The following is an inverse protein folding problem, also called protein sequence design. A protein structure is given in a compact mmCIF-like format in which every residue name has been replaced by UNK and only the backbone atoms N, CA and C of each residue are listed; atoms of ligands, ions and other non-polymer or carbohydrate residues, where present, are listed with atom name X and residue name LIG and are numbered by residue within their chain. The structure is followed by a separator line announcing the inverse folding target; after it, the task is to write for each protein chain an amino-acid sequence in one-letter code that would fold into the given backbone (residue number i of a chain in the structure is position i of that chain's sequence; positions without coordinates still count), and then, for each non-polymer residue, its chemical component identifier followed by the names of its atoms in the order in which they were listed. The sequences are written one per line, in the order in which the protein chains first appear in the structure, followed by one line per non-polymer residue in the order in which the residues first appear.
data_IF_536215139112
#
_entry.id   IF_536215139112
#
_cell.length_a   1.000
_cell.length_b   1.000
_cell.length_c   1.000
_cell.angle_alpha   90.00
_cell.angle_beta   90.00
_cell.angle_gamma   90.00
#
_symmetry.space_group_name_H-M   'P 1'
#
loop_
_entity.id
_entity.type
_entity.pdbx_description
1 polymer ?
#
# COMPACT_ATOMS: atom_id res chain seq x y z
N UNK A 1 9.86 -5.02 8.89
CA UNK A 1 10.54 -4.20 7.91
C UNK A 1 8.81 -3.57 7.51
N UNK A 2 8.85 -2.28 7.18
CA UNK A 2 7.62 -1.05 6.83
C UNK A 2 8.69 -0.72 6.03
N UNK A 3 8.22 -0.48 4.30
CA UNK A 3 8.44 0.45 3.42
C UNK A 3 7.48 1.71 3.29
N UNK A 4 8.12 2.92 2.92
CA UNK A 4 7.04 3.88 2.20
C UNK A 4 7.61 4.93 1.57
N UNK A 5 6.60 5.16 0.30
CA UNK A 5 6.95 5.95 -0.35
C UNK A 5 6.27 5.86 -1.43
N UNK A 6 6.47 6.91 -2.26
CA UNK A 6 5.64 7.16 -3.54
C UNK A 6 6.92 6.34 -4.63
N UNK A 7 5.97 5.48 -5.25
CA UNK A 7 6.42 4.94 -6.69
C UNK A 7 5.99 4.48 -7.69
N UNK A 8 5.02 6.18 -7.76
CA UNK A 8 4.88 6.50 -9.30
C UNK A 8 4.03 4.88 -10.06
N UNK A 9 3.35 4.11 -9.53
CA UNK A 9 2.78 3.46 -9.98
C UNK A 9 2.12 2.65 -8.91
N UNK A 10 0.93 1.50 -9.55
CA UNK A 10 0.09 0.88 -8.94
C UNK A 10 0.53 -0.12 -8.27
N UNK A 11 0.00 -0.35 -7.07
CA UNK A 11 0.30 -1.61 -6.45
C UNK A 11 0.41 -2.46 -6.92
N UNK A 12 -0.27 -3.23 -8.59
CA UNK A 12 -0.18 -4.30 -9.80
C UNK A 12 0.65 -4.33 -10.34
N UNK A 13 1.45 -2.33 -10.41
CA UNK A 13 2.36 -2.65 -11.59
C UNK A 13 3.72 -2.96 -11.39
N UNK A 14 4.74 -3.74 -12.46
CA UNK A 14 6.08 -4.28 -12.70
C UNK A 14 6.50 -4.19 -11.67
N UNK A 15 7.22 -2.38 -11.61
CA UNK A 15 7.73 -1.58 -10.72
C UNK A 15 7.55 -2.39 -9.67
N UNK A 16 5.94 -1.76 -8.68
CA UNK A 16 5.79 -2.31 -7.47
C UNK A 16 5.63 -3.79 -7.38
N UNK A 17 5.97 -4.30 -8.34
CA UNK A 17 6.45 -6.11 -8.19
C UNK A 17 7.76 -6.37 -7.69
N UNK A 18 8.56 -5.21 -8.30
CA UNK A 18 9.72 -5.48 -8.40
C UNK A 18 10.46 -5.10 -6.70
N UNK A 19 9.57 -4.22 -6.37
CA UNK A 19 9.83 -3.77 -5.15
C UNK A 19 9.39 -4.76 -4.72
N UNK A 20 8.57 -5.54 -4.30
CA UNK A 20 7.34 -6.18 -3.07
C UNK A 20 7.50 -7.80 -3.74
N UNK A 21 7.95 -8.17 -4.23
CA UNK A 21 8.59 -9.30 -4.58
C UNK A 21 7.26 -10.43 -4.99
N UNK A 22 7.35 -11.42 -5.77
CA UNK A 22 6.62 -12.27 -6.22
C UNK A 22 6.53 -13.33 -5.36
N UNK A 23 4.63 -13.61 -5.38
CA UNK A 23 4.47 -14.80 -4.07
C UNK A 23 4.76 -15.83 -5.27
N UNK A 24 5.90 -17.43 -3.84
CA UNK A 24 5.81 -18.23 -4.41
C UNK A 24 4.99 -19.15 -5.06
N UNK A 25 5.00 -19.76 -6.13
CA UNK A 25 4.46 -20.87 -6.68
C UNK A 25 3.82 -22.21 -5.45
N UNK A 26 2.84 -22.55 -6.03
CA UNK A 26 1.86 -22.91 -5.11
C UNK A 26 2.51 -24.54 -5.06
N UNK A 27 3.06 -24.74 -6.09
CA UNK A 27 3.59 -26.07 -6.36
C UNK A 27 5.44 -26.35 -5.41
N UNK A 28 5.95 -25.18 -5.06
CA UNK A 28 6.91 -25.15 -4.07
C UNK A 28 7.09 -26.06 -2.84
N UNK A 29 8.00 -26.48 -2.45
CA UNK A 29 8.06 -26.92 -1.03
C UNK A 29 7.60 -26.56 -0.10
N UNK A 30 7.63 -25.91 1.37
CA UNK A 30 7.33 -25.57 2.36
C UNK A 30 8.62 -24.35 2.48
N UNK A 31 9.86 -24.91 3.14
CA UNK A 31 11.08 -24.40 3.38
C UNK A 31 11.25 -23.71 2.00
N UNK A 32 11.00 -23.72 1.06
CA UNK A 32 11.39 -22.48 -0.27
C UNK A 32 10.54 -21.66 -0.61
N UNK A 33 9.31 -22.24 -0.18
CA UNK A 33 7.81 -20.81 0.16
C UNK A 33 8.35 -19.79 1.25
N UNK A 34 9.06 -20.44 2.49
CA UNK A 34 9.48 -19.77 3.58
C UNK A 34 9.95 -18.83 3.03
N UNK A 35 11.47 -18.83 2.55
CA UNK A 35 12.55 -18.33 1.92
C UNK A 35 11.83 -17.07 1.08
N UNK A 36 11.03 -17.40 0.63
CA UNK A 36 10.53 -16.05 -0.05
C UNK A 36 9.74 -15.69 0.12
N UNK A 37 8.37 -15.53 1.44
CA UNK A 37 7.80 -15.11 2.45
C UNK A 37 8.38 -13.81 3.24
N UNK A 38 9.93 -14.56 3.81
CA UNK A 38 11.05 -13.57 4.47
C UNK A 38 11.25 -12.65 3.81
N UNK A 39 11.10 -12.22 2.19
CA UNK A 39 11.64 -11.03 1.69
C UNK A 39 10.57 -10.23 1.08
N UNK A 40 9.52 -10.67 0.88
CA UNK A 40 8.13 -10.29 0.63
C UNK A 40 7.46 -9.42 1.04
N UNK A 41 7.30 -8.03 0.53
CA UNK A 41 6.62 -6.91 1.05
C UNK A 41 4.77 -7.27 0.62
N UNK A 42 4.18 -6.85 1.53
CA UNK A 42 2.77 -6.73 1.52
C UNK A 42 1.75 -5.41 1.41
N UNK A 43 0.98 -4.91 0.43
CA UNK A 43 0.70 -3.80 0.38
C UNK A 43 -0.24 -3.69 1.46
N UNK A 44 -0.62 -3.06 2.18
CA UNK A 44 -1.49 -2.29 3.56
C UNK A 44 -2.72 -2.19 3.30
N UNK A 45 -2.96 -1.43 1.79
CA UNK A 45 -3.79 -1.43 0.89
C UNK A 45 -4.77 -2.92 0.85
N UNK A 46 -3.81 -3.90 0.51
CA UNK A 46 -4.39 -4.88 0.19
C UNK A 46 -5.01 -5.91 1.17
N UNK A 47 -3.84 -5.55 2.36
CA UNK A 47 -4.50 -6.52 3.66
C UNK A 47 -5.89 -5.88 4.36
N UNK A 48 -5.98 -4.21 4.31
CA UNK A 48 -7.14 -3.82 4.96
C UNK A 48 -8.07 -4.08 3.60
N UNK A 49 -7.85 -4.44 2.91
CA UNK A 49 -9.19 -4.58 1.76
C UNK A 49 -9.53 -6.22 2.04
N UNK A 50 -8.76 -6.87 2.55
CA UNK A 50 -8.82 -8.54 2.72
C UNK A 50 -9.83 -8.57 4.30
N UNK A 51 -9.99 -7.11 4.90
CA UNK A 51 -10.60 -7.37 6.11
C UNK A 51 -11.37 -6.74 6.67
N UNK A 52 -11.68 -5.71 5.52
CA UNK A 52 -13.26 -4.61 4.77
C UNK A 52 -13.26 -3.84 3.41
N UNK A 53 -14.63 -4.45 3.25
CA UNK A 53 -15.00 -3.99 1.83
C UNK A 53 -14.96 -2.14 1.92
N UNK A 54 -14.34 -1.58 1.66
CA UNK A 54 -15.08 0.42 1.23
C UNK A 54 -14.31 1.05 1.72
N UNK A 55 -12.88 1.27 0.46
CA UNK A 55 -12.41 2.24 0.67
C UNK A 55 -11.76 2.99 -0.65
N UNK A 56 -12.14 4.02 -1.48
CA UNK A 56 -11.63 4.51 -2.59
C UNK A 56 -10.05 4.54 -2.07
N UNK A 57 -9.32 4.37 -2.71
CA UNK A 57 -7.46 4.28 -2.37
C UNK A 57 -7.13 4.98 -3.72
N UNK A 58 -6.74 6.38 -3.74
CA UNK A 58 -6.43 7.03 -4.11
C UNK A 58 -5.29 8.10 -3.74
N UNK A 59 -3.99 8.12 -4.38
CA UNK A 59 -3.27 9.09 -4.11
C UNK A 59 -3.05 10.52 -4.78
N UNK A 60 -3.28 10.22 -6.30
CA UNK A 60 -3.15 11.32 -7.16
C UNK A 60 -4.11 11.19 -8.30
N UNK A 61 -4.87 12.48 -8.76
CA UNK A 61 -5.76 13.11 -9.86
C UNK A 61 -5.39 13.69 -11.09
N UNK A 62 -4.91 12.96 -12.01
CA UNK A 62 -4.78 13.67 -12.89
C UNK A 62 -5.69 13.53 -14.30
N UNK A 63 -5.97 14.45 -15.18
CA UNK A 63 -7.07 14.47 -16.12
C UNK A 63 -8.38 13.37 -16.03
N UNK A 64 -8.92 13.25 -14.88
CA UNK A 64 -10.06 12.90 -14.53
C UNK A 64 -9.36 11.02 -14.04
N UNK A 65 -8.00 10.98 -13.92
CA UNK A 65 -7.29 9.49 -13.68
C UNK A 65 -7.75 9.62 -12.37
N UNK A 66 -7.83 8.61 -11.54
CA UNK A 66 -7.53 8.42 -9.96
C UNK A 66 -6.64 7.35 -10.06
N UNK A 67 -5.34 7.38 -9.21
CA UNK A 67 -4.12 6.80 -9.28
C UNK A 67 -3.46 6.79 -7.86
N UNK A 68 -3.10 5.28 -7.65
CA UNK A 68 -2.32 5.18 -6.66
C UNK A 68 -0.80 4.79 -6.49
N UNK A 69 -0.39 6.11 -6.28
CA UNK A 69 0.85 6.00 -6.93
C UNK A 69 1.58 6.04 -5.16
N UNK A 70 1.30 6.10 -3.92
CA UNK A 70 2.05 6.32 -2.62
C UNK A 70 1.34 4.66 -2.25
N UNK A 71 2.32 4.21 -1.17
CA UNK A 71 2.15 2.71 -0.79
C UNK A 71 3.01 2.52 1.03
N UNK A 72 2.19 1.88 1.16
CA UNK A 72 2.77 1.37 2.78
C UNK A 72 2.88 -0.02 2.30
N UNK A 73 3.97 -0.46 2.24
CA UNK A 73 4.11 -2.17 2.47
C UNK A 73 4.96 -2.65 3.72
N UNK A 74 4.68 -3.77 4.09
CA UNK A 74 5.01 -4.34 5.09
C UNK A 74 5.55 -5.75 5.12
N UNK A 75 6.28 -6.11 6.17
CA UNK A 75 7.22 -8.03 5.99
C UNK A 75 5.83 -8.68 6.63
N UNK A 76 6.36 -10.02 6.36
CA UNK A 76 5.23 -10.78 6.72
C UNK A 76 4.89 -10.98 8.28
N UNK A 77 5.61 -9.84 9.21
CA UNK A 77 5.22 -10.15 10.64
C UNK A 77 4.27 -9.74 10.96
N UNK A 78 3.65 -8.54 9.97
CA UNK A 78 2.30 -7.96 9.81
C UNK A 78 1.31 -7.95 9.24
N UNK A 79 2.00 -9.27 8.59
CA UNK A 79 0.40 -10.06 8.49
C UNK A 79 -0.63 -10.48 8.86
N UNK A 80 -1.60 -11.24 8.96
CA UNK A 80 -2.38 -12.05 9.57
C UNK A 80 -2.42 -13.24 9.75
N UNK A 81 -2.01 -13.88 8.39
CA UNK A 81 -1.41 -15.23 8.33
C UNK A 81 -0.27 -15.95 9.04
N UNK A 82 0.87 -15.18 9.09
CA UNK A 82 1.88 -15.38 10.37
C UNK A 82 1.57 -15.50 11.60
N UNK A 83 1.79 -16.76 11.99
CA UNK A 83 1.75 -17.41 13.09
C UNK A 83 2.55 -16.75 13.88
N UNK A 84 3.87 -16.21 14.24
CA UNK A 84 5.13 -15.85 14.41
C UNK A 84 4.96 -14.16 14.11
N UNK A 85 3.68 -13.75 13.93
CA UNK A 85 3.76 -12.19 13.84
C UNK A 85 4.19 -11.36 15.05
N UNK A 86 4.77 -10.25 15.01
CA UNK A 86 5.03 -9.03 15.92
C UNK A 86 4.16 -8.09 16.39
N UNK A 87 3.35 -7.76 14.97
CA UNK A 87 1.66 -7.21 15.15
C UNK A 87 1.07 -7.18 13.79
N UNK A 88 0.14 -5.99 13.94
CA UNK A 88 -0.95 -6.13 12.54
C UNK A 88 -1.09 -4.93 12.15
N UNK A 89 -1.41 -4.95 11.15
CA UNK A 89 -1.96 -4.27 10.45
C UNK A 89 -3.63 -4.23 10.98
N UNK A 90 -3.96 -2.79 11.46
CA UNK A 90 -5.16 -2.62 12.38
C UNK A 90 -6.45 -2.10 11.09
N UNK A 91 -6.01 -0.51 10.72
CA UNK A 91 -6.60 0.50 9.85
C UNK A 91 -5.60 1.00 8.42
N UNK A 92 -6.07 1.10 7.58
CA UNK A 92 -5.36 1.72 6.66
C UNK A 92 -6.78 3.03 6.04
N UNK A 93 -5.89 4.38 5.42
CA UNK A 93 -6.71 5.15 5.25
C UNK A 93 -5.84 6.23 4.72
N UNK A 94 -6.66 7.13 3.77
CA UNK A 94 -6.06 7.66 2.76
C UNK A 94 -6.50 9.27 3.05
N UNK A 95 -5.63 10.15 3.04
CA UNK A 95 -6.42 11.53 3.26
C UNK A 95 -5.99 12.05 2.47
N UNK A 96 -7.14 12.57 0.96
CA UNK A 96 -7.15 12.80 -0.03
C UNK A 96 -8.40 13.71 -0.73
N UNK A 97 -9.14 14.28 0.46
CA UNK A 97 -9.67 15.57 0.69
C UNK A 97 -9.48 16.63 -0.13
N UNK A 98 -8.14 16.94 0.11
CA UNK A 98 -7.86 18.36 -0.47
C UNK A 98 -7.24 18.11 -2.22
N UNK A 99 -7.08 16.79 -2.68
CA UNK A 99 -6.42 16.87 -4.08
C UNK A 99 -7.59 17.42 -4.96
N UNK A 100 -6.78 18.43 -5.78
CA UNK A 100 -7.73 18.80 -6.68
C UNK A 100 -7.29 18.72 -8.34
N UNK A 101 -7.92 18.09 -9.21
CA UNK A 101 -7.63 18.27 -10.47
C UNK A 101 -7.26 19.02 -11.11
N UNK A 102 -5.93 19.93 -10.90
CA UNK A 102 -5.55 20.64 -11.59
C UNK A 102 -5.80 20.94 -12.98
N UNK A 103 -5.91 19.78 -13.82
CA UNK A 103 -6.24 19.78 -15.54
C UNK A 103 -7.85 19.79 -16.22
N UNK A 104 -8.26 19.78 -14.68
CA UNK A 104 -9.94 20.10 -15.51
C UNK A 104 -10.33 21.47 -14.41
N UNK A 105 -9.73 21.74 -13.48
CA UNK A 105 -10.45 22.83 -12.49
C UNK A 105 -9.80 24.12 -12.47
N UNK A 106 -10.25 25.22 -12.98
CA UNK A 106 -9.66 26.70 -12.60
C UNK A 106 -9.24 26.99 -11.63
N UNK A 107 -9.88 26.11 -9.97
CA UNK A 107 -9.14 26.70 -8.87
C UNK A 107 -7.53 26.86 -8.32
N UNK A 108 -6.99 27.78 -8.24
CA UNK A 108 -5.77 28.04 -7.89
C UNK A 108 -5.41 27.36 -6.59
N UNK A 109 -4.25 26.39 -6.78
CA UNK A 109 -3.86 25.30 -5.78
C UNK A 109 -2.78 26.09 -5.07
N UNK A 110 -3.00 26.62 -3.25
CA UNK A 110 -1.86 27.05 -2.59
C UNK A 110 -0.60 26.04 -2.92
N UNK A 111 0.64 26.95 -2.91
CA UNK A 111 1.87 26.01 -3.50
C UNK A 111 2.19 25.53 -2.14
N UNK A 112 1.86 25.38 -1.23
CA UNK A 112 2.43 24.50 -0.21
C UNK A 112 1.49 23.09 -0.07
N UNK A 113 0.28 23.09 -0.72
CA UNK A 113 -0.70 21.92 -0.71
C UNK A 113 0.02 21.18 -1.54
N UNK A 114 -0.21 19.82 -1.13
CA UNK A 114 0.38 18.40 -1.76
C UNK A 114 -0.61 18.23 -2.71
N UNK A 115 -0.03 17.93 -4.09
CA UNK A 115 -1.00 17.31 -5.06
C UNK A 115 -0.53 15.31 -4.82
N UNK A 116 -0.20 14.90 -4.00
CA UNK A 116 -0.75 13.90 -3.19
C UNK A 116 -1.07 13.57 -1.99
N UNK A 117 -1.86 12.50 -1.81
CA UNK A 117 -2.77 12.15 -0.37
C UNK A 117 -1.97 11.52 0.07
N UNK A 118 -1.98 11.46 1.02
CA UNK A 118 -1.17 11.06 2.51
C UNK A 118 -2.03 9.45 2.99
N UNK A 119 -1.27 8.41 2.58
CA UNK A 119 -1.47 6.79 3.08
C UNK A 119 -1.18 7.27 4.64
N UNK A 120 -1.83 6.62 5.31
CA UNK A 120 -2.13 6.38 6.69
C UNK A 120 -2.25 5.04 7.19
N UNK A 121 -1.32 3.88 8.09
CA UNK A 121 -1.66 2.96 8.10
C UNK A 121 -1.68 3.07 10.10
N UNK A 122 -2.47 2.07 10.99
CA UNK A 122 -2.47 1.97 12.07
C UNK A 122 -1.93 0.70 12.30
N UNK A 123 -1.07 0.36 13.15
CA UNK A 123 -0.33 -0.85 13.72
C UNK A 123 -0.60 -0.84 14.95
N UNK A 124 -0.77 -2.69 15.38
CA UNK A 124 -1.15 -2.67 16.87
C UNK A 124 -0.04 -3.70 17.17
N UNK A 125 0.77 -3.52 17.90
CA UNK A 125 1.85 -5.08 18.05
C UNK A 125 1.91 -5.90 19.15
N UNK A 126 1.96 -6.90 19.04
CA UNK A 126 1.93 -8.28 19.87
C UNK A 126 2.94 -8.12 20.60
N UNK A 127 2.63 -8.13 22.36
CA UNK A 127 3.48 -8.72 23.51
C UNK A 127 2.74 -8.71 24.95
#
# INVERSE_FOLDING_TARGET
VIVIGDVNDSGLAVTSQILSGEPPWERLRFEQKQKIWDVLLYNTKDIQARQSYGDFYYTHIYNGHYESLDHIMVSEEFIPQNRDRIGKVVYVSTLNDHLIDESLSYEEVEKWQSDHGQVVASFRLEG
#
